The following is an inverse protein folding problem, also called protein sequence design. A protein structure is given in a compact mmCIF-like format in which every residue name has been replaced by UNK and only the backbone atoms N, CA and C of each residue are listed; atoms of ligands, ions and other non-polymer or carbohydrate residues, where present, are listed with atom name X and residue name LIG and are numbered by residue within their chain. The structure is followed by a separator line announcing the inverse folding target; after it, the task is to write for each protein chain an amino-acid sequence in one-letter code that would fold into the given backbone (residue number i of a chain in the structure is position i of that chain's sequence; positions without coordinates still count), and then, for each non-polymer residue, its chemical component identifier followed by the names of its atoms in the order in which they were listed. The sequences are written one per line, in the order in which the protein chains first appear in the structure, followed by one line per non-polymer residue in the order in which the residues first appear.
data_IF_730030141256
#
_entry.id   IF_730030141256
#
_cell.length_a   1.000
_cell.length_b   1.000
_cell.length_c   1.000
_cell.angle_alpha   90.00
_cell.angle_beta   90.00
_cell.angle_gamma   90.00
#
_symmetry.space_group_name_H-M   'P 1'
#
loop_
_entity.id
_entity.type
_entity.pdbx_description
1 polymer ?
#
# COMPACT_ATOMS: atom_id res chain seq x y z
N UNK A 1 -7.70 4.29 -10.01
CA UNK A 1 -7.05 4.43 -8.85
C UNK A 1 -6.50 5.37 -7.97
N UNK A 2 -5.79 5.77 -8.22
CA UNK A 2 -4.87 7.19 -7.59
C UNK A 2 -6.22 8.29 -7.66
N UNK A 3 -6.76 8.68 -8.36
CA UNK A 3 -7.36 9.84 -8.42
C UNK A 3 -8.44 9.35 -7.65
N UNK A 4 -9.40 8.39 -7.32
CA UNK A 4 -9.80 8.13 -6.30
C UNK A 4 -9.31 8.13 -4.98
N UNK A 5 -8.35 7.19 -4.70
CA UNK A 5 -7.38 8.05 -3.66
C UNK A 5 -7.59 9.46 -3.57
N UNK A 6 -7.02 10.29 -3.98
CA UNK A 6 -6.74 11.79 -4.00
C UNK A 6 -7.98 12.55 -3.54
N UNK A 7 -9.20 12.03 -4.07
CA UNK A 7 -10.77 12.69 -3.85
C UNK A 7 -11.19 12.11 -2.31
N UNK A 8 -10.97 10.51 -1.75
CA UNK A 8 -11.62 9.93 -1.12
C UNK A 8 -10.69 10.65 0.41
N UNK A 9 -9.36 10.91 0.52
CA UNK A 9 -9.05 11.15 1.07
C UNK A 9 -8.76 12.95 1.63
N UNK A 10 -8.78 13.87 0.47
CA UNK A 10 -9.21 15.51 0.10
C UNK A 10 -7.55 15.62 0.52
N UNK A 11 -6.13 14.70 0.20
CA UNK A 11 -5.32 15.45 0.24
C UNK A 11 -5.01 16.42 -0.85
N UNK A 12 -4.81 17.62 -0.50
CA UNK A 12 -3.95 18.75 -1.39
C UNK A 12 -2.77 19.20 -0.70
N UNK A 13 -2.26 18.38 0.31
CA UNK A 13 -0.52 18.65 0.36
C UNK A 13 -0.19 17.23 1.13
N UNK A 14 0.58 17.11 1.30
CA UNK A 14 1.51 16.29 1.84
C UNK A 14 1.85 14.78 1.63
N UNK A 15 2.23 13.66 2.27
CA UNK A 15 2.58 12.63 2.00
C UNK A 15 1.11 11.71 1.20
N UNK A 16 1.18 10.72 0.24
CA UNK A 16 0.54 9.94 -0.23
C UNK A 16 -0.10 8.72 0.21
N UNK A 17 0.89 8.10 0.74
CA UNK A 17 0.85 7.04 1.76
C UNK A 17 1.07 7.62 3.33
N UNK A 18 -0.19 8.31 3.99
CA UNK A 18 -0.23 8.53 5.16
C UNK A 18 -0.35 7.23 6.14
N UNK A 19 0.04 7.22 7.53
CA UNK A 19 0.10 6.68 8.43
C UNK A 19 -1.80 6.56 8.66
N UNK A 20 -2.13 4.73 8.98
CA UNK A 20 -2.93 4.55 8.70
C UNK A 20 -3.78 3.89 9.96
N UNK A 21 -3.88 4.73 11.03
CA UNK A 21 -4.93 4.50 12.46
C UNK A 21 -5.61 3.36 12.21
N UNK A 22 -5.88 2.87 13.79
CA UNK A 22 -7.62 1.43 13.55
C UNK A 22 -8.62 1.60 12.96
N UNK A 23 -9.08 1.32 12.47
CA UNK A 23 -10.73 1.52 11.91
C UNK A 23 -10.45 1.91 10.45
N UNK A 24 -9.40 2.21 9.36
CA UNK A 24 -8.96 2.54 8.38
C UNK A 24 -9.07 4.32 8.54
N UNK A 25 -9.00 4.63 9.70
CA UNK A 25 -8.71 6.10 9.93
C UNK A 25 -7.20 6.68 9.50
N UNK A 26 -7.71 8.03 8.33
CA UNK A 26 -6.25 8.41 8.36
C UNK A 26 -5.91 9.18 9.29
N UNK A 27 -3.95 8.90 9.69
CA UNK A 27 -3.67 10.02 10.84
C UNK A 27 -3.78 11.28 10.58
N UNK A 28 -4.60 12.05 11.78
CA UNK A 28 -4.48 13.52 11.30
C UNK A 28 -2.94 14.47 10.95
N UNK A 29 -1.87 13.54 11.76
CA UNK A 29 -0.80 14.04 11.57
C UNK A 29 -0.58 13.53 10.76
N UNK A 30 1.12 15.20 9.27
CA UNK A 30 1.29 14.33 8.23
C UNK A 30 2.31 13.43 8.17
N UNK A 31 2.68 12.33 9.02
CA UNK A 31 3.25 11.53 8.94
C UNK A 31 2.93 9.75 8.16
N UNK A 32 4.83 10.20 7.71
CA UNK A 32 4.63 8.99 5.91
C UNK A 32 4.27 7.72 6.89
N UNK A 33 3.96 6.73 6.15
CA UNK A 33 3.40 5.22 6.07
C UNK A 33 4.73 4.72 6.59
N UNK A 34 4.89 3.78 7.70
CA UNK A 34 6.11 2.98 7.37
C UNK A 34 6.43 1.98 6.70
N UNK A 35 7.22 1.46 6.22
CA UNK A 35 7.74 0.52 5.12
C UNK A 35 6.78 -0.91 5.94
N UNK A 36 7.30 -0.74 7.81
CA UNK A 36 6.78 -1.80 8.24
C UNK A 36 4.94 -1.96 7.86
N UNK A 37 4.65 -1.00 8.15
CA UNK A 37 3.13 -0.68 7.90
C UNK A 37 2.37 -1.36 6.81
N UNK A 38 3.27 -0.84 5.74
CA UNK A 38 3.11 -0.92 4.39
C UNK A 38 2.69 -2.52 4.16
N UNK A 39 3.86 -3.21 4.98
CA UNK A 39 3.79 -4.65 4.47
C UNK A 39 3.01 -5.48 5.37
N UNK A 40 2.76 -4.72 6.33
CA UNK A 40 1.71 -6.04 6.94
C UNK A 40 0.46 -5.18 6.81
N UNK A 41 -0.41 -4.09 6.47
CA UNK A 41 -1.15 -3.80 5.16
C UNK A 41 -1.69 -5.25 3.54
N UNK A 42 0.05 -4.74 3.63
CA UNK A 42 -0.11 -5.70 1.76
C UNK A 42 -0.07 -7.47 1.93
N UNK A 43 0.29 -7.68 3.30
CA UNK A 43 0.24 -9.57 3.97
C UNK A 43 -1.06 -9.73 4.50
N UNK A 44 -1.83 -8.68 4.61
CA UNK A 44 -3.37 -8.81 5.46
C UNK A 44 -4.43 -8.84 4.07
N UNK A 45 -3.39 -7.93 3.01
CA UNK A 45 -4.43 -8.28 1.57
C UNK A 45 -4.03 -9.67 0.84
N UNK A 46 -2.80 -9.97 0.73
CA UNK A 46 -2.26 -11.63 0.84
C UNK A 46 -3.45 -12.35 1.04
N UNK A 47 -3.59 -12.73 2.49
CA UNK A 47 -4.50 -13.47 3.00
C UNK A 47 -5.58 -13.20 2.66
N UNK A 48 -6.05 -12.38 2.06
CA UNK A 48 -7.64 -12.06 2.43
C UNK A 48 -8.41 -12.58 0.77
N UNK A 49 -7.37 -12.73 0.48
CA UNK A 49 -7.12 -13.12 -1.32
C UNK A 49 -7.06 -14.98 -1.11
N UNK A 50 -6.60 -15.26 -0.37
CA UNK A 50 -6.30 -16.57 0.10
C UNK A 50 -4.71 -17.13 -0.81
N UNK A 51 -3.83 -15.73 -0.49
CA UNK A 51 -2.47 -16.25 -1.17
C UNK A 51 -1.38 -16.41 -0.11
N UNK A 52 -0.57 -17.20 0.51
CA UNK A 52 0.98 -17.18 1.01
C UNK A 52 1.35 -16.03 1.42
N UNK A 53 1.99 -15.38 2.13
CA UNK A 53 2.19 -14.13 2.36
C UNK A 53 3.48 -14.28 2.54
N UNK A 54 4.17 -15.52 3.16
CA UNK A 54 5.86 -15.45 3.19
C UNK A 54 7.01 -15.35 2.26
N UNK A 55 6.13 -15.87 1.12
CA UNK A 55 7.28 -14.87 0.02
C UNK A 55 7.25 -13.56 -0.17
N UNK A 56 6.59 -13.09 0.08
CA UNK A 56 5.87 -11.48 -0.75
C UNK A 56 6.64 -10.81 0.87
N UNK A 57 8.04 -10.23 0.16
CA UNK A 57 8.28 -9.14 1.29
C UNK A 57 8.73 -7.63 0.21
N UNK A 58 9.27 -6.36 0.75
CA UNK A 58 9.13 -5.32 0.24
C UNK A 58 9.92 -5.33 -1.03
N UNK A 59 10.53 -6.49 -1.61
CA UNK A 59 11.51 -6.83 -3.02
C UNK A 59 10.18 -6.99 -3.73
N UNK A 60 8.99 -7.81 -3.19
CA UNK A 60 8.37 -8.40 -4.10
C UNK A 60 7.58 -7.30 -5.04
N UNK A 61 7.39 -6.07 -5.44
CA UNK A 61 6.40 -5.15 -6.26
C UNK A 61 7.78 -5.22 -7.15
N UNK A 62 9.06 -4.85 -6.76
CA UNK A 62 9.85 -4.52 -8.27
C UNK A 62 10.19 -6.12 -9.20
N UNK A 63 9.72 -7.03 -8.58
CA UNK A 63 10.13 -8.54 -9.70
C UNK A 63 8.42 -8.54 -10.12
N UNK A 64 7.29 -8.10 -9.30
CA UNK A 64 5.62 -8.57 -9.93
C UNK A 64 5.92 -7.45 -11.21
N UNK A 65 5.91 -6.29 -10.74
CA UNK A 65 5.93 -5.30 -11.38
C UNK A 65 6.64 -5.60 -12.82
N UNK A 66 7.90 -5.55 -13.31
CA UNK A 66 8.69 -5.91 -13.59
C UNK A 66 8.11 -7.32 -15.14
N UNK A 67 7.37 -8.23 -14.30
CA UNK A 67 6.30 -9.27 -15.19
C UNK A 67 5.49 -9.50 -15.95
N UNK A 68 4.42 -7.59 -15.66
CA UNK A 68 3.45 -7.32 -15.95
C UNK A 68 3.66 -6.62 -17.19
N UNK A 69 4.80 -6.09 -17.77
CA UNK A 69 5.21 -6.08 -19.49
C UNK A 69 5.43 -7.20 -20.10
N UNK A 70 4.75 -8.08 -21.05
CA UNK A 70 5.04 -8.95 -21.79
C UNK A 70 6.01 -8.42 -22.69
N UNK A 71 7.65 -8.82 -22.60
CA UNK A 71 8.26 -8.01 -23.78
C UNK A 71 7.72 -8.44 -24.88
N UNK A 72 7.72 -7.52 -25.93
CA UNK A 72 6.46 -7.46 -27.04
C UNK A 72 7.75 -8.46 -28.19
#
# INVERSE_FOLDING_TARGET
AFARWINITGLNSGYLFQKIKANDCIAEENAPMTSEQFLELFRNNLLDIGVDHVPYGTHSFRRGGCQCTPMA
#
